data_IF_860998431969
#
_entry.id   IF_860998431969
#
_cell.length_a   1.000
_cell.length_b   1.000
_cell.length_c   1.000
_cell.angle_alpha   90.00
_cell.angle_beta   90.00
_cell.angle_gamma   90.00
#
_symmetry.space_group_name_H-M   'P 1'
#
loop_
_entity.id
_entity.type
_entity.pdbx_description
1 polymer ?
#
# COMPACT_ATOMS: atom_id res chain seq x y z
N UNK A 1 1.01 -22.69 2.35
CA UNK A 1 1.86 -21.36 2.51
C UNK A 1 2.29 -20.98 0.89
N UNK A 2 2.79 -21.31 0.17
CA UNK A 2 3.42 -20.40 -0.97
C UNK A 2 2.28 -19.77 -1.97
N UNK A 3 1.22 -20.72 -2.18
CA UNK A 3 0.45 -19.82 -2.62
C UNK A 3 -0.32 -18.38 -2.29
N UNK A 4 -0.35 -18.47 -0.99
CA UNK A 4 -0.60 -17.17 -0.07
C UNK A 4 0.12 -16.44 -0.33
N UNK A 5 1.32 -16.49 -0.01
CA UNK A 5 2.31 -15.53 -0.32
C UNK A 5 2.32 -14.91 -1.71
N UNK A 6 2.17 -15.55 -2.60
CA UNK A 6 1.97 -15.18 -3.60
C UNK A 6 0.78 -14.26 -4.01
N UNK A 7 -0.08 -14.72 -3.69
CA UNK A 7 -1.50 -13.66 -3.45
C UNK A 7 -0.97 -12.25 -3.29
N UNK A 8 -0.44 -12.38 -1.97
CA UNK A 8 -0.25 -11.23 -1.15
C UNK A 8 0.43 -10.61 -2.12
N UNK A 9 1.58 -10.92 -2.19
CA UNK A 9 3.05 -9.63 -3.08
C UNK A 9 2.25 -9.63 -4.96
N UNK A 10 1.36 -11.01 -5.28
CA UNK A 10 0.82 -9.78 -6.27
C UNK A 10 -0.35 -8.68 -6.16
N UNK A 11 -1.07 -9.29 -4.70
CA UNK A 11 -2.10 -7.95 -4.85
C UNK A 11 -1.75 -6.59 -4.20
N UNK A 12 -0.31 -6.76 -3.28
CA UNK A 12 0.47 -5.38 -3.80
C UNK A 12 0.87 -4.90 -4.48
N UNK A 13 1.52 -5.53 -5.12
CA UNK A 13 1.88 -4.96 -6.57
C UNK A 13 1.19 -4.51 -7.51
N UNK A 14 -0.18 -5.04 -7.58
CA UNK A 14 -1.52 -4.61 -8.54
C UNK A 14 -1.76 -3.65 -8.17
N UNK A 15 -1.78 -3.19 -6.50
CA UNK A 15 -2.37 -1.94 -5.67
C UNK A 15 -1.45 -0.78 -5.74
N UNK A 16 -0.19 -1.36 -5.92
CA UNK A 16 1.22 -0.16 -5.69
C UNK A 16 1.06 0.35 -7.01
N UNK A 17 0.79 -0.72 -8.16
CA UNK A 17 1.11 0.08 -9.93
C UNK A 17 -0.30 0.81 -9.97
N UNK A 18 -1.50 0.04 -9.78
CA UNK A 18 -2.46 1.30 -10.00
C UNK A 18 -2.62 2.37 -9.16
N UNK A 19 -1.87 3.12 -7.64
CA UNK A 19 -1.84 3.63 -7.34
C UNK A 19 -0.76 4.72 -7.57
N UNK A 20 0.63 4.29 -8.16
CA UNK A 20 1.38 5.17 -9.05
C UNK A 20 0.97 5.63 -10.07
N UNK A 21 0.34 4.74 -10.94
CA UNK A 21 -0.50 4.94 -12.30
C UNK A 21 -1.67 5.97 -12.21
N UNK A 22 -2.53 6.16 -11.19
CA UNK A 22 -3.47 7.35 -10.91
C UNK A 22 -2.46 8.15 -10.52
N UNK A 23 -1.73 8.10 -9.73
CA UNK A 23 -0.90 9.45 -9.31
C UNK A 23 0.21 10.28 -10.17
N UNK A 24 0.35 9.28 -11.41
CA UNK A 24 1.17 9.69 -12.65
C UNK A 24 2.67 10.46 -12.60
N UNK A 25 2.91 9.36 -10.70
CA UNK A 25 4.87 9.76 -10.46
C UNK A 25 5.14 8.81 -9.94
N UNK A 26 6.47 8.17 -10.37
CA UNK A 26 7.32 7.40 -10.11
C UNK A 26 8.38 8.32 -9.19
N UNK A 27 8.40 8.10 -7.67
CA UNK A 27 9.20 9.27 -7.47
C UNK A 27 9.71 8.28 -6.23
N UNK A 28 10.42 9.45 -5.80
CA UNK A 28 12.06 8.77 -4.32
C UNK A 28 10.50 8.24 -3.26
N UNK A 29 9.18 8.24 -3.10
CA UNK A 29 8.77 7.68 -2.38
C UNK A 29 7.84 6.40 -2.61
N UNK A 30 8.13 5.72 -3.48
CA UNK A 30 7.42 4.34 -4.42
C UNK A 30 7.99 3.26 -3.59
N UNK A 31 9.44 2.80 -3.33
CA UNK A 31 9.50 1.96 -2.19
C UNK A 31 8.54 2.31 -1.04
N UNK A 32 8.68 2.96 -0.22
CA UNK A 32 7.50 3.67 0.95
C UNK A 32 6.30 3.22 0.61
N UNK A 33 5.73 3.77 -0.45
CA UNK A 33 4.63 3.02 -0.92
C UNK A 33 4.49 1.10 -0.90
N UNK A 34 5.81 1.00 -1.58
CA UNK A 34 5.29 -0.64 -1.69
C UNK A 34 5.85 -1.15 -0.79
N UNK A 35 6.02 -0.56 0.64
CA UNK A 35 6.17 -1.58 1.81
C UNK A 35 4.70 -1.21 2.62
N UNK A 36 4.57 0.10 2.42
CA UNK A 36 2.79 0.24 3.15
C UNK A 36 1.79 0.10 2.28
N UNK A 37 1.82 -1.17 0.98
CA UNK A 37 1.07 -1.60 0.04
C UNK A 37 1.48 -3.09 0.61
N UNK A 38 2.10 -3.73 0.90
CA UNK A 38 2.42 -4.31 1.44
C UNK A 38 2.20 -4.75 3.10
N UNK A 39 1.82 -3.90 3.85
CA UNK A 39 1.65 -3.86 5.16
C UNK A 39 -0.02 -3.57 5.30
N UNK A 40 -0.30 -3.27 4.31
CA UNK A 40 -2.11 -2.48 3.95
C UNK A 40 -2.63 -4.28 3.64
N UNK A 41 -1.87 -4.91 2.78
CA UNK A 41 -2.39 -5.71 1.88
C UNK A 41 -2.52 -7.36 3.27
N UNK A 42 -1.40 -7.23 4.19
CA UNK A 42 -1.36 -8.43 4.83
C UNK A 42 -2.74 -7.99 6.06
N UNK A 43 -2.42 -6.50 6.66
CA UNK A 43 -3.34 -6.19 7.32
C UNK A 43 -4.83 -6.62 7.41
N UNK A 44 -5.29 -5.97 5.70
CA UNK A 44 -6.82 -6.25 5.22
C UNK A 44 -6.83 -7.72 5.42
N UNK A 45 -6.32 -8.45 4.91
CA UNK A 45 -6.17 -10.28 4.96
C UNK A 45 -7.06 -10.44 5.85
N UNK A 46 -6.19 -9.92 7.43
CA UNK A 46 -6.69 -10.12 8.35
C UNK A 46 -7.74 -9.40 9.06
N UNK A 47 -8.09 -8.40 8.65
CA UNK A 47 -9.38 -7.26 9.24
C UNK A 47 -10.44 -8.65 8.54
N UNK A 48 -10.30 -8.56 7.07
CA UNK A 48 -11.49 -9.34 6.07
C UNK A 48 -11.93 -10.63 6.68
N UNK A 49 -11.00 -11.46 7.01
CA UNK A 49 -10.74 -12.52 8.32
C UNK A 49 -11.67 -12.62 9.38
N UNK A 50 -11.48 -11.44 9.77
CA UNK A 50 -12.43 -11.05 11.34
C UNK A 50 -13.50 -10.63 10.40
N UNK A 51 -14.01 -10.08 10.12
CA UNK A 51 -15.20 -9.14 10.20
C UNK A 51 -16.10 -10.03 8.59
N UNK A 52 -15.56 -11.28 8.50
CA UNK A 52 -16.44 -12.05 7.35
C UNK A 52 -17.34 -11.06 6.29
N UNK A 53 -15.59 -10.44 5.87
CA UNK A 53 -16.27 -10.35 4.58
C UNK A 53 -16.17 -11.09 3.08
N UNK A 54 -17.11 -11.60 2.96
CA UNK A 54 -17.48 -12.39 2.10
C UNK A 54 -17.71 -12.14 0.54
N UNK A 55 -16.99 -11.10 0.34
CA UNK A 55 -17.36 -10.24 -0.96
C UNK A 55 -16.32 -10.76 -2.45
N UNK A 56 -15.54 -11.53 -2.04
CA UNK A 56 -14.56 -12.24 -2.95
C UNK A 56 -13.28 -12.99 -1.79
N UNK A 57 -13.45 -13.96 -1.47
CA UNK A 57 -12.86 -15.58 -1.21
C UNK A 57 -11.93 -15.91 -2.10
N UNK A 58 -10.31 -15.86 -2.09
CA UNK A 58 -9.62 -16.62 -2.84
C UNK A 58 -9.29 -17.89 -2.03
N UNK A 59 -9.90 -19.51 -1.96
CA UNK A 59 -9.16 -19.87 -0.96
C UNK A 59 -9.59 -19.29 0.83
N UNK A 60 -8.22 -19.15 1.26
CA UNK A 60 -8.35 -18.07 2.47
C UNK A 60 -7.80 -16.71 2.68
N UNK A 61 -7.75 -15.93 1.52
CA UNK A 61 -7.24 -14.64 1.37
C UNK A 61 -8.27 -13.78 0.58
N UNK A 62 -8.64 -12.69 1.63
CA UNK A 62 -9.68 -11.79 1.68
C UNK A 62 -9.80 -10.16 0.33
N UNK A 63 -8.86 -10.92 -0.92
CA UNK A 63 -8.29 -9.37 -2.23
C UNK A 63 -8.67 -8.39 -2.04
N UNK A 64 -10.52 -8.15 -1.52
CA UNK A 64 -11.22 -7.05 -1.47
C UNK A 64 -10.66 -6.03 -0.67
N UNK A 65 -11.14 -6.71 1.05
CA UNK A 65 -10.47 -6.36 1.95
C UNK A 65 -8.96 -6.45 2.06
N UNK A 66 -8.13 -6.70 1.59
CA UNK A 66 -6.75 -6.62 1.17
C UNK A 66 -6.23 -5.18 0.12
N UNK A 67 -7.05 -5.07 -0.77
CA UNK A 67 -6.58 -4.10 -1.62
C UNK A 67 -7.00 -2.79 -1.12
N UNK A 68 -7.84 -2.83 -0.36
CA UNK A 68 -8.76 -1.31 -0.09
C UNK A 68 -7.67 -0.85 1.31
N UNK A 69 -7.53 -2.13 2.13
CA UNK A 69 -6.34 -1.66 3.24
C UNK A 69 -5.23 -1.12 2.70
N UNK A 70 -4.76 -1.94 1.48
CA UNK A 70 -3.39 -1.45 0.62
C UNK A 70 -3.18 0.35 0.31
N UNK A 71 -4.54 0.34 -0.50
CA UNK A 71 -4.75 1.48 -0.88
C UNK A 71 -4.88 2.37 0.26
N UNK A 72 -5.54 2.34 1.08
CA UNK A 72 -5.56 3.79 2.29
C UNK A 72 -4.28 3.39 3.22
N UNK A 73 -3.37 2.53 3.13
CA UNK A 73 -1.93 2.33 3.90
C UNK A 73 -1.26 3.44 2.97
N UNK A 74 -0.74 3.14 1.43
CA UNK A 74 -0.46 3.80 0.66
C UNK A 74 -1.01 5.12 0.66
N UNK A 75 -1.88 5.77 0.64
CA UNK A 75 -2.85 7.25 0.97
C UNK A 75 -2.26 7.91 2.25
N UNK A 76 -2.39 6.89 3.16
CA UNK A 76 -2.01 7.25 4.78
C UNK A 76 -0.29 7.82 4.39
N UNK A 77 0.48 7.20 3.83
CA UNK A 77 2.07 7.13 3.75
C UNK A 77 2.17 8.45 3.19
N UNK A 78 1.25 8.74 1.82
CA UNK A 78 1.69 9.48 1.19
C UNK A 78 1.39 11.01 1.92
N UNK A 79 0.29 10.67 2.64
CA UNK A 79 0.11 12.01 3.35
C UNK A 79 0.94 12.59 4.61
N UNK A 80 0.90 11.41 5.19
CA UNK A 80 2.11 11.33 6.42
C UNK A 80 3.51 12.00 5.81
N UNK A 81 4.03 11.64 4.34
CA UNK A 81 4.84 12.44 3.41
C UNK A 81 5.29 13.48 2.97
N UNK A 82 3.47 13.56 2.85
CA UNK A 82 3.56 15.42 2.43
C UNK A 82 3.74 16.35 3.88
N UNK A 83 3.13 16.14 4.92
CA UNK A 83 3.69 16.48 6.15
C UNK A 83 4.93 16.88 6.72
N UNK A 84 6.25 15.81 6.12
CA UNK A 84 7.37 16.07 6.45
C UNK A 84 8.26 17.59 6.27
N UNK A 85 8.60 17.87 7.34
CA UNK A 85 9.51 19.31 6.99
C UNK A 85 10.01 19.48 5.69
N UNK A 86 10.07 20.67 5.01
CA UNK A 86 10.75 20.85 3.61
C UNK A 86 11.91 21.01 3.90
N UNK A 87 13.26 20.49 3.69
CA UNK A 87 14.48 20.30 4.12
C UNK A 87 15.07 21.84 3.97
N UNK A 88 15.77 22.01 5.15
CA UNK A 88 16.36 23.54 5.28
C UNK A 88 16.61 24.12 3.90
N UNK A 89 16.49 25.70 3.83
CA UNK A 89 16.84 26.14 2.35
C UNK A 89 18.03 26.16 2.46
N UNK A 90 18.19 25.78 0.92
CA UNK A 90 20.02 25.88 0.63
C UNK A 90 20.68 26.46 1.31
N UNK A 91 21.67 26.81 2.36
CA UNK A 91 22.39 28.08 2.69
C UNK A 91 23.10 28.96 1.53
N UNK A 92 22.48 29.59 0.80
CA UNK A 92 23.35 30.77 0.36
C UNK A 92 24.39 31.27 1.07
N UNK A 93 25.35 30.73 0.28
CA UNK A 93 26.80 31.04 0.11
C UNK A 93 27.11 31.16 -1.27
N UNK A 94 27.24 32.70 -1.71
CA UNK A 94 28.48 33.34 -1.17
C UNK A 94 29.56 32.96 -1.71
#
# INVERSE_FOLDING_TARGET
MIAWLILVVFTAAINLFLFVAVRGRWGRLVPLLAIASLAGTLAGNEVGRRLGLDLLRIGSFEPVASSIAAQLAMLATLLLAALAPAGPPPASGQ
#
